data_IF_037167870492
#
_entry.id   IF_037167870492
#
_cell.length_a   1.000
_cell.length_b   1.000
_cell.length_c   1.000
_cell.angle_alpha   90.00
_cell.angle_beta   90.00
_cell.angle_gamma   90.00
#
_symmetry.space_group_name_H-M   'P 1'
#
loop_
_entity.id
_entity.type
_entity.pdbx_description
1 polymer ?
#
# COMPACT_ATOMS: atom_id res chain seq x y z
N UNK A 1 -0.16 18.12 -6.25
CA UNK A 1 1.18 18.59 -5.10
C UNK A 1 2.30 18.54 -4.85
N UNK A 2 2.79 19.71 -5.32
CA UNK A 2 4.25 19.17 -4.72
C UNK A 2 4.75 19.19 -3.83
N UNK A 3 5.90 18.02 -3.38
CA UNK A 3 6.17 17.41 -2.43
C UNK A 3 7.50 17.39 -1.86
N UNK A 4 8.49 18.34 -2.62
CA UNK A 4 9.85 18.97 -2.26
C UNK A 4 9.90 19.34 -0.84
N UNK A 5 10.40 18.70 0.29
CA UNK A 5 10.79 19.31 1.59
C UNK A 5 9.35 18.61 1.97
N UNK A 6 8.29 17.82 2.07
CA UNK A 6 7.32 17.68 2.32
C UNK A 6 8.19 16.08 3.01
N UNK A 7 6.83 14.97 4.06
CA UNK A 7 7.25 13.90 4.17
C UNK A 7 6.05 13.26 3.58
N UNK A 8 6.64 11.82 3.47
CA UNK A 8 5.81 10.60 2.99
C UNK A 8 6.15 9.30 4.07
N UNK A 9 4.96 8.84 4.69
CA UNK A 9 4.72 7.62 5.29
C UNK A 9 4.42 6.63 4.41
N UNK A 10 5.33 5.40 4.66
CA UNK A 10 5.46 4.23 3.52
C UNK A 10 5.15 3.22 4.43
N UNK A 11 3.74 2.49 4.36
CA UNK A 11 3.88 1.19 5.13
C UNK A 11 4.21 0.01 3.97
N UNK A 12 4.90 -1.24 4.64
CA UNK A 12 5.73 -2.23 4.17
C UNK A 12 6.98 -1.26 2.95
N UNK A 13 7.46 -0.39 3.47
CA UNK A 13 8.34 0.50 3.14
C UNK A 13 9.45 -0.25 2.62
N UNK A 14 10.20 -1.46 2.98
CA UNK A 14 11.00 -2.31 2.91
C UNK A 14 11.38 -2.96 2.03
N UNK A 15 10.82 -3.36 1.26
CA UNK A 15 10.60 -4.04 0.17
C UNK A 15 9.47 -4.06 -1.19
N UNK A 16 9.31 -4.81 -2.52
CA UNK A 16 8.42 -4.80 -3.55
C UNK A 16 7.83 -3.30 -3.63
N UNK A 17 6.58 -3.28 -3.83
CA UNK A 17 6.02 -1.96 -3.78
C UNK A 17 6.28 -0.76 -3.51
N UNK A 18 6.29 -0.71 -1.95
CA UNK A 18 6.36 -0.22 -0.79
C UNK A 18 8.05 0.56 -0.55
N UNK A 19 8.89 -0.39 -1.18
CA UNK A 19 10.71 0.13 -1.50
C UNK A 19 10.53 0.82 -3.08
N UNK A 20 10.12 0.46 -3.87
CA UNK A 20 10.10 1.65 -5.54
C UNK A 20 9.63 2.65 -5.03
N UNK A 21 7.96 2.51 -4.33
CA UNK A 21 7.45 3.58 -3.86
C UNK A 21 8.37 4.61 -2.78
N UNK A 22 9.01 4.35 -2.22
CA UNK A 22 10.08 5.09 -0.67
C UNK A 22 11.16 6.01 -1.85
N UNK A 23 11.62 5.28 -2.78
CA UNK A 23 12.51 5.41 -3.82
C UNK A 23 12.10 6.72 -4.90
N UNK A 24 10.84 6.44 -5.27
CA UNK A 24 10.35 7.44 -6.22
C UNK A 24 9.96 8.54 -5.49
N UNK A 25 9.70 8.12 -4.02
CA UNK A 25 9.12 10.01 -3.08
C UNK A 25 10.15 10.39 -2.83
N UNK A 26 11.49 9.54 -2.90
CA UNK A 26 12.65 10.42 -2.29
C UNK A 26 13.32 11.00 -3.44
N UNK A 27 13.15 10.59 -4.72
CA UNK A 27 13.49 10.89 -5.92
C UNK A 27 12.62 12.58 -5.70
N UNK A 28 11.54 12.59 -5.93
CA UNK A 28 10.61 13.69 -6.06
C UNK A 28 10.81 14.91 -4.92
N UNK A 29 11.96 14.86 -4.12
CA UNK A 29 12.35 15.65 -3.30
C UNK A 29 11.68 15.43 -2.26
N UNK A 30 10.82 14.40 -1.87
CA UNK A 30 10.28 14.21 -0.11
C UNK A 30 11.29 13.75 0.74
N UNK A 31 10.84 13.76 2.11
CA UNK A 31 11.53 12.75 3.02
C UNK A 31 10.91 11.68 3.13
N UNK A 32 11.47 10.47 3.75
CA UNK A 32 10.57 9.01 3.58
C UNK A 32 10.65 8.40 4.55
N UNK A 33 9.64 8.12 5.72
CA UNK A 33 9.29 7.14 6.79
C UNK A 33 9.12 5.85 6.24
N UNK A 34 10.00 4.94 6.38
CA UNK A 34 9.40 3.21 6.51
C UNK A 34 8.84 2.96 7.69
N UNK A 35 7.73 2.71 7.48
CA UNK A 35 6.81 1.39 8.54
C UNK A 35 6.68 0.12 8.45
N UNK A 36 7.72 -0.63 8.74
CA UNK A 36 7.52 -2.31 8.74
C UNK A 36 7.97 -2.58 9.60
N UNK A 37 7.88 -4.25 9.78
CA UNK A 37 7.96 -4.72 10.60
C UNK A 37 9.54 -4.94 11.32
N UNK A 38 9.80 -5.26 12.55
CA UNK A 38 11.04 -5.24 13.08
C UNK A 38 11.83 -5.88 12.45
N UNK A 39 11.45 -7.24 12.15
CA UNK A 39 12.47 -8.25 11.50
C UNK A 39 12.55 -8.03 9.88
N UNK A 40 12.40 -6.99 9.44
CA UNK A 40 12.09 -6.46 8.08
C UNK A 40 13.43 -5.48 7.94
N UNK A 41 14.05 -5.80 6.36
CA UNK A 41 15.29 -4.93 5.89
C UNK A 41 15.39 -3.33 6.45
N UNK A 42 14.17 -3.03 6.99
CA UNK A 42 13.79 -1.55 6.73
C UNK A 42 14.67 -0.64 7.34
N UNK A 43 15.96 -0.76 8.30
CA UNK A 43 16.83 -0.10 9.06
C UNK A 43 18.46 -0.11 7.70
N UNK A 44 18.11 -1.53 7.28
CA UNK A 44 19.50 -1.45 5.73
C UNK A 44 18.82 -0.47 5.10
N UNK A 45 17.63 -0.85 4.79
CA UNK A 45 16.93 -0.03 3.17
C UNK A 45 16.89 1.28 3.36
N UNK A 46 16.64 1.73 4.79
CA UNK A 46 16.86 3.28 5.56
C UNK A 46 18.37 3.60 5.18
N UNK A 47 19.08 3.46 5.54
CA UNK A 47 20.32 3.30 5.47
C UNK A 47 21.13 3.67 4.02
N UNK A 48 20.78 2.44 3.23
CA UNK A 48 21.47 2.66 1.70
C UNK A 48 20.31 4.09 1.02
N UNK A 49 18.88 4.09 1.31
CA UNK A 49 18.35 5.48 1.09
C UNK A 49 19.32 6.63 0.82
N UNK A 50 19.23 6.68 2.64
CA UNK A 50 20.52 8.43 2.46
C UNK A 50 19.47 8.68 3.64
N UNK A 51 20.23 10.15 3.86
CA UNK A 51 19.64 10.92 5.18
C UNK A 51 18.31 11.45 5.35
N UNK A 52 17.26 11.40 3.77
CA UNK A 52 16.25 11.90 3.88
C UNK A 52 15.09 10.31 4.13
N UNK A 53 15.74 9.57 4.16
CA UNK A 53 15.13 8.06 4.82
C UNK A 53 15.09 7.74 6.21
N UNK A 54 14.19 7.52 6.44
CA UNK A 54 14.11 6.68 8.08
C UNK A 54 13.17 5.47 8.35
N UNK A 55 13.42 4.46 9.04
CA UNK A 55 12.83 3.22 9.50
C UNK A 55 12.59 2.96 10.52
N UNK A 56 11.02 3.07 11.00
CA UNK A 56 10.24 3.00 12.29
C UNK A 56 9.74 1.43 12.20
N UNK A 57 10.44 1.09 13.24
CA UNK A 57 9.54 -0.63 13.19
C UNK A 57 8.34 -0.56 14.05
N UNK A 58 7.55 -1.60 13.71
CA UNK A 58 5.97 -1.52 13.98
C UNK A 58 5.04 -2.86 13.05
N UNK A 59 4.23 -2.74 13.92
CA UNK A 59 3.19 -3.39 12.63
C UNK A 59 1.98 -2.42 12.46
N UNK A 60 1.66 -2.20 11.32
CA UNK A 60 0.05 -1.55 11.31
C UNK A 60 -0.85 -1.39 11.29
N UNK A 61 -1.07 -2.89 12.60
CA UNK A 61 -2.55 -2.85 13.60
C UNK A 61 -2.19 -2.38 14.76
N UNK A 62 -1.11 -1.76 15.28
CA UNK A 62 -0.47 -1.18 16.60
C UNK A 62 -0.62 0.07 16.30
N UNK A 63 -1.54 0.98 17.26
CA UNK A 63 -2.16 2.21 16.81
C UNK A 63 -0.29 2.98 17.51
N UNK A 64 0.03 2.43 18.69
CA UNK A 64 1.21 2.76 19.26
C UNK A 64 2.29 2.81 18.16
N UNK A 65 2.79 1.77 17.50
CA UNK A 65 3.69 1.54 16.30
C UNK A 65 3.65 2.42 15.55
N UNK A 66 2.25 2.79 14.74
CA UNK A 66 1.95 3.76 14.00
C UNK A 66 2.19 5.53 14.22
N UNK A 67 1.79 5.44 15.37
CA UNK A 67 2.08 6.94 16.50
C UNK A 67 3.49 6.96 16.28
N UNK A 68 4.28 6.19 16.40
CA UNK A 68 5.56 6.15 16.70
C UNK A 68 6.50 6.44 15.02
N UNK A 69 5.63 5.80 14.43
CA UNK A 69 6.13 6.58 13.05
C UNK A 69 6.04 7.90 12.38
N UNK A 70 4.62 8.08 12.90
CA UNK A 70 4.52 9.36 12.56
C UNK A 70 5.09 10.84 13.28
N UNK A 71 5.47 9.99 14.38
CA UNK A 71 6.31 11.09 15.39
C UNK A 71 7.35 11.45 14.89
N UNK A 72 8.11 10.17 14.40
CA UNK A 72 9.47 10.39 13.14
C UNK A 72 9.41 11.39 12.24
N UNK A 73 7.95 11.36 11.25
CA UNK A 73 7.59 12.07 10.47
C UNK A 73 7.76 13.37 10.95
N UNK A 74 6.78 13.96 11.92
CA UNK A 74 7.11 14.95 12.70
C UNK A 74 8.42 16.29 12.65
N UNK A 75 9.45 15.14 12.94
CA UNK A 75 10.72 15.39 13.18
C UNK A 75 11.35 16.11 11.85
N UNK A 76 10.75 15.10 10.86
CA UNK A 76 11.34 15.66 9.61
C UNK A 76 10.68 16.83 8.57
N UNK A 77 9.45 16.98 8.95
CA UNK A 77 8.79 17.91 8.36
C UNK A 77 7.28 17.33 8.24
N UNK A 78 6.47 18.05 7.37
CA UNK A 78 5.16 18.11 7.34
C UNK A 78 4.81 16.73 6.58
N UNK A 79 3.58 16.30 7.09
CA UNK A 79 3.59 14.59 6.27
C UNK A 79 2.70 15.57 5.38
N UNK A 80 2.55 14.98 4.23
CA UNK A 80 1.92 15.29 2.96
C UNK A 80 1.39 13.95 2.32
N UNK A 81 2.16 13.08 2.41
CA UNK A 81 1.43 11.83 1.83
C UNK A 81 1.77 10.33 2.77
N UNK A 82 0.74 9.33 2.59
CA UNK A 82 0.65 8.19 3.18
C UNK A 82 0.32 7.20 2.00
N UNK A 83 1.62 5.84 1.68
CA UNK A 83 1.19 5.35 1.10
C UNK A 83 0.95 3.95 1.99
N UNK A 84 0.09 2.91 1.41
CA UNK A 84 -0.34 1.90 2.36
C UNK A 84 0.02 0.51 1.72
N UNK A 85 1.33 0.25 1.53
CA UNK A 85 1.81 -1.03 1.22
C UNK A 85 1.89 -2.48 1.91
N UNK A 86 1.90 -2.28 2.96
CA UNK A 86 2.23 -2.99 4.42
C UNK A 86 0.98 -4.30 4.26
N UNK A 87 0.67 -5.27 4.08
CA UNK A 87 -0.44 -6.21 3.65
C UNK A 87 0.44 -7.65 3.70
N UNK A 88 -0.32 -8.98 3.66
CA UNK A 88 -0.07 -10.30 3.85
C UNK A 88 -1.29 -11.22 2.72
N UNK A 89 -0.85 -12.37 2.73
CA UNK A 89 -1.92 -12.81 2.27
C UNK A 89 -2.14 -14.37 1.96
N UNK A 90 -2.86 -15.31 2.18
CA UNK A 90 -2.82 -17.00 2.24
C UNK A 90 -3.70 -17.65 0.86
N UNK A 91 -3.84 -18.57 0.90
CA UNK A 91 -4.50 -19.59 -0.19
C UNK A 91 -5.13 -20.58 0.36
N UNK A 92 -6.04 -20.26 1.12
CA UNK A 92 -6.52 -21.77 1.82
C UNK A 92 -8.46 -21.63 1.44
N UNK A 93 -9.02 -22.83 1.04
CA UNK A 93 -9.99 -23.17 0.74
C UNK A 93 -11.15 -22.81 1.79
N UNK A 94 -12.10 -22.18 1.82
CA UNK A 94 -13.25 -22.41 2.18
C UNK A 94 -13.41 -23.92 3.09
N UNK A 95 -13.27 -24.74 2.72
CA UNK A 95 -13.31 -26.54 3.06
C UNK A 95 -12.63 -27.14 2.30
N UNK A 96 -11.47 -27.48 2.64
CA UNK A 96 -10.36 -28.13 2.12
C UNK A 96 -10.34 -29.43 2.59
N UNK A 97 -9.30 -30.07 2.29
CA UNK A 97 -8.99 -31.69 2.54
C UNK A 97 -9.17 -31.68 4.70
N UNK A 98 -8.28 -31.03 4.60
CA UNK A 98 -8.12 -31.34 6.53
C UNK A 98 -9.56 -30.48 7.23
N UNK A 99 -10.84 -29.87 6.71
CA UNK A 99 -11.80 -29.19 7.12
C UNK A 99 -12.38 -28.20 6.73
N UNK A 100 -12.59 -26.84 7.99
CA UNK A 100 -13.06 -26.15 7.33
C UNK A 100 -12.13 -24.78 7.31
N UNK A 101 -12.22 -23.75 7.07
CA UNK A 101 -11.15 -22.77 6.64
C UNK A 101 -10.73 -22.27 8.25
N UNK A 102 -9.59 -22.31 8.55
CA UNK A 102 -9.79 -21.72 10.37
C UNK A 102 -9.59 -20.19 10.14
N UNK A 103 -10.40 -19.78 11.21
CA UNK A 103 -11.19 -18.92 11.10
C UNK A 103 -10.27 -17.65 11.65
N UNK A 104 -9.00 -18.19 12.54
CA UNK A 104 -7.99 -17.24 13.15
C UNK A 104 -7.38 -16.82 11.82
N UNK A 105 -6.58 -17.46 11.02
CA UNK A 105 -6.06 -17.45 9.58
C UNK A 105 -7.02 -16.34 8.94
N UNK A 106 -8.43 -16.34 9.07
CA UNK A 106 -9.26 -15.33 8.09
C UNK A 106 -8.89 -14.15 8.72
N UNK A 107 -9.28 -14.00 10.22
CA UNK A 107 -9.12 -12.76 11.00
C UNK A 107 -8.10 -12.42 11.16
N UNK A 108 -6.49 -13.06 10.54
CA UNK A 108 -5.43 -12.39 10.91
C UNK A 108 -5.52 -11.56 9.73
N UNK A 109 -5.58 -12.49 8.10
CA UNK A 109 -5.16 -11.42 6.95
C UNK A 109 -6.38 -10.11 6.93
N UNK A 110 -7.68 -10.08 7.67
CA UNK A 110 -8.73 -9.23 7.24
C UNK A 110 -7.44 -7.96 8.47
N UNK A 111 -7.34 -8.68 9.64
CA UNK A 111 -6.91 -7.21 10.60
C UNK A 111 -5.22 -7.02 9.93
N UNK A 112 -4.66 -7.48 9.41
CA UNK A 112 -3.28 -7.08 8.92
C UNK A 112 -3.86 -5.92 7.56
N UNK A 113 -4.37 -6.55 6.61
CA UNK A 113 -4.69 -5.90 5.33
C UNK A 113 -6.14 -4.61 5.88
N UNK A 114 -7.19 -4.89 6.48
CA UNK A 114 -7.81 -3.88 6.31
C UNK A 114 -7.75 -2.96 7.29
N UNK A 115 -7.67 -3.87 8.79
CA UNK A 115 -8.01 -2.66 10.17
C UNK A 115 -6.51 -2.21 10.04
N UNK A 116 -5.27 -2.51 9.76
CA UNK A 116 -4.03 -2.12 10.30
C UNK A 116 -4.57 -1.04 8.86
N UNK A 117 -4.48 -0.93 7.33
CA UNK A 117 -4.84 0.19 6.57
C UNK A 117 -5.72 1.14 7.05
N UNK A 118 -6.79 1.10 7.72
CA UNK A 118 -7.44 1.70 8.03
C UNK A 118 -6.96 2.51 9.91
N UNK A 119 -6.25 1.73 10.47
CA UNK A 119 -5.62 2.71 11.11
C UNK A 119 -4.27 3.72 11.00
N UNK A 120 -3.91 3.21 9.36
CA UNK A 120 -2.83 4.30 9.31
C UNK A 120 -3.35 5.50 8.61
N UNK A 121 -4.32 4.90 8.06
CA UNK A 121 -4.90 6.02 7.44
C UNK A 121 -6.14 7.43 8.13
N UNK A 122 -6.50 6.99 9.28
CA UNK A 122 -7.35 7.75 10.65
C UNK A 122 -5.88 8.70 11.26
N UNK A 123 -4.86 7.71 11.76
CA UNK A 123 -3.94 8.71 12.31
C UNK A 123 -3.27 9.19 11.28
N UNK A 124 -2.29 8.92 10.07
CA UNK A 124 -2.30 9.87 8.81
C UNK A 124 -3.14 10.79 8.95
N UNK A 125 -3.90 10.86 8.54
CA UNK A 125 -5.19 11.97 8.35
C UNK A 125 -5.36 13.17 9.46
N UNK A 126 -5.35 12.47 10.48
CA UNK A 126 -5.73 13.42 11.56
C UNK A 126 -3.67 14.11 11.80
N UNK A 127 -2.94 13.83 11.59
CA UNK A 127 -1.35 14.76 11.63
C UNK A 127 -1.30 15.44 9.53
N UNK A 128 -2.44 15.02 9.00
CA UNK A 128 -1.71 16.11 7.84
C UNK A 128 -3.23 17.41 8.14
N UNK A 129 -4.44 17.03 8.38
CA UNK A 129 -5.39 17.72 9.30
C UNK A 129 -4.93 18.71 9.74
N UNK A 130 -3.64 18.90 10.84
CA UNK A 130 -3.26 19.75 11.61
C UNK A 130 -1.77 20.67 11.22
N UNK A 131 -1.65 20.32 9.49
CA UNK A 131 -0.40 20.80 8.80
C UNK A 131 -1.47 22.67 8.24
N UNK A 132 -0.57 23.30 7.75
CA UNK A 132 -1.42 24.54 6.85
C UNK A 132 -1.42 23.72 4.93
N UNK A 133 -2.19 23.81 4.74
CA UNK A 133 -2.59 24.02 3.17
C UNK A 133 -1.66 24.03 2.17
N UNK A 134 -1.23 23.40 0.98
CA UNK A 134 -0.17 24.36 0.16
C UNK A 134 -0.59 23.71 -0.94
N UNK A 135 -0.78 24.96 -2.03
CA UNK A 135 -1.90 24.82 -3.41
C UNK A 135 -3.20 24.29 -2.90
N UNK A 136 -3.95 24.47 -1.77
CA UNK A 136 -5.24 23.67 -1.37
C UNK A 136 -5.47 22.43 -1.34
N UNK A 137 -4.39 21.60 -0.32
CA UNK A 137 -3.99 20.28 -0.26
C UNK A 137 -3.38 20.43 0.99
N UNK A 138 -4.08 19.72 2.07
CA UNK A 138 -3.17 19.32 2.89
C UNK A 138 -2.32 17.75 3.30
N UNK A 139 -2.79 16.99 1.77
CA UNK A 139 -2.21 15.80 1.89
C UNK A 139 -3.12 14.84 0.54
N UNK A 140 -2.32 13.51 0.72
CA UNK A 140 -2.87 12.37 -0.04
C UNK A 140 -2.69 11.31 0.76
N UNK A 141 -3.66 10.60 0.77
CA UNK A 141 -3.55 9.04 1.22
C UNK A 141 -3.37 7.98 -0.07
N UNK A 142 -2.61 6.98 -0.44
CA UNK A 142 -2.74 6.15 -1.77
C UNK A 142 -2.93 4.75 -0.55
N UNK A 143 -3.99 3.77 -1.20
CA UNK A 143 -4.17 2.37 -0.45
C UNK A 143 -3.49 1.70 -1.62
N UNK A 144 -3.31 0.26 -1.23
CA UNK A 144 -3.01 -1.03 -2.01
C UNK A 144 -3.84 -2.02 -1.90
N UNK A 145 -4.90 -2.20 -3.03
CA UNK A 145 -6.01 -3.46 -2.26
C UNK A 145 -5.21 -4.39 -3.54
N UNK A 146 -5.92 -4.96 -4.18
CA UNK A 146 -5.32 -5.67 -5.52
C UNK A 146 -6.77 -6.27 -6.61
N UNK A 147 -6.41 -6.98 -8.04
CA UNK A 147 -7.14 -7.25 -8.71
C UNK A 147 -8.06 -8.36 -8.51
N UNK A 148 -7.37 -8.88 -6.94
CA UNK A 148 -8.81 -9.86 -6.46
C UNK A 148 -9.45 -9.62 -5.57
N UNK A 149 -9.61 -8.43 -4.97
CA UNK A 149 -10.85 -7.51 -4.63
C UNK A 149 -12.02 -7.64 -5.61
N UNK A 150 -11.49 -8.02 -6.91
CA UNK A 150 -12.59 -8.29 -8.13
C UNK A 150 -12.59 -9.86 -8.89
N UNK A 151 -11.58 -10.25 -8.70
CA UNK A 151 -11.51 -11.19 -9.44
C UNK A 151 -10.57 -12.54 -8.67
N UNK A 152 -11.30 -12.77 -7.63
CA UNK A 152 -10.63 -13.30 -6.62
C UNK A 152 -10.60 -15.04 -6.52
N UNK A 153 -9.54 -15.60 -6.90
CA UNK A 153 -9.42 -17.11 -7.09
C UNK A 153 -9.53 -18.24 -5.57
N UNK A 154 -9.57 -19.44 -6.00
CA UNK A 154 -9.74 -20.13 -5.71
C UNK A 154 -8.86 -20.22 -4.20
N UNK A 155 -9.84 -20.24 -2.86
CA UNK A 155 -8.56 -20.22 -1.54
C UNK A 155 -8.53 -18.41 -1.10
N UNK A 156 -9.10 -17.39 -1.87
CA UNK A 156 -8.48 -16.40 -1.79
C UNK A 156 -9.28 -15.76 -1.15
N UNK A 157 -10.59 -16.27 -0.13
CA UNK A 157 -11.45 -15.45 0.48
C UNK A 157 -11.24 -14.27 1.34
N UNK A 158 -10.09 -14.91 2.55
CA UNK A 158 -9.99 -14.08 3.36
C UNK A 158 -9.23 -12.49 2.97
N UNK A 159 -8.00 -13.16 1.79
CA UNK A 159 -7.24 -11.61 0.75
C UNK A 159 -8.32 -10.89 0.37
N UNK A 160 -9.37 -11.95 -0.35
CA UNK A 160 -10.28 -11.00 -1.38
C UNK A 160 -11.32 -10.09 -0.31
N UNK A 161 -11.67 -10.75 0.62
CA UNK A 161 -12.41 -9.81 1.39
C UNK A 161 -11.60 -8.49 2.20
N UNK A 162 -10.36 -8.89 2.08
CA UNK A 162 -10.08 -7.76 2.95
C UNK A 162 -9.50 -6.75 2.26
N UNK A 163 -8.72 -6.88 0.60
CA UNK A 163 -8.79 -6.03 -0.43
C UNK A 163 -10.28 -5.46 -0.90
N UNK A 164 -10.84 -5.92 -1.07
CA UNK A 164 -12.31 -5.48 -1.39
C UNK A 164 -12.78 -4.49 -0.07
N UNK A 165 -12.91 -4.54 1.18
CA UNK A 165 -12.22 -3.82 2.01
C UNK A 165 -12.04 -2.20 2.21
N UNK A 166 -10.62 -2.35 1.62
CA UNK A 166 -10.37 -1.71 0.83
C UNK A 166 -10.49 -0.36 0.23
N UNK A 167 -11.40 -1.34 -1.21
CA UNK A 167 -11.90 -0.70 -2.50
C UNK A 167 -13.37 0.05 -1.94
N UNK A 168 -14.17 -0.70 -0.57
CA UNK A 168 -15.31 -0.44 -0.53
C UNK A 168 -14.82 1.38 0.19
N UNK A 169 -14.31 0.87 1.65
CA UNK A 169 -13.89 2.48 2.18
C UNK A 169 -13.17 3.59 1.79
N UNK A 170 -12.82 3.50 0.13
CA UNK A 170 -12.03 4.42 -0.39
C UNK A 170 -12.81 5.74 -0.82
N UNK A 171 -13.73 5.14 -1.39
CA UNK A 171 -15.04 6.37 -1.38
C UNK A 171 -15.59 7.48 -0.73
N UNK A 172 -15.93 6.61 0.68
CA UNK A 172 -16.31 7.38 2.20
C UNK A 172 -15.55 7.82 2.80
N UNK A 173 -14.34 7.75 2.97
CA UNK A 173 -12.92 8.11 3.44
C UNK A 173 -13.12 9.13 2.76
N UNK A 174 -12.56 8.98 1.58
CA UNK A 174 -12.27 10.31 0.11
C UNK A 174 -13.54 11.53 0.85
N UNK A 175 -14.73 11.36 1.30
CA UNK A 175 -15.74 12.23 1.43
C UNK A 175 -15.86 12.98 2.20
N UNK A 176 -15.09 12.02 3.62
CA UNK A 176 -15.18 12.14 4.78
C UNK A 176 -13.74 13.33 4.90
N UNK A 177 -13.30 13.40 4.05
CA UNK A 177 -11.85 14.06 4.34
C UNK A 177 -11.39 15.05 3.57
N UNK A 178 -12.79 15.36 2.63
CA UNK A 178 -12.72 16.50 1.53
C UNK A 178 -13.01 17.57 2.45
N UNK A 179 -13.62 17.60 3.59
CA UNK A 179 -13.02 19.27 3.97
C UNK A 179 -12.13 19.48 5.04
N UNK A 180 -11.46 18.73 5.07
CA UNK A 180 -9.79 18.52 5.49
C UNK A 180 -8.86 18.54 4.29
N UNK A 181 -9.19 18.78 2.82
CA UNK A 181 -8.41 18.80 1.97
C UNK A 181 -7.58 17.38 2.02
N UNK A 182 -8.33 16.30 2.54
CA UNK A 182 -6.97 15.48 2.19
C UNK A 182 -7.82 14.44 1.02
N UNK A 183 -6.87 13.98 0.14
CA UNK A 183 -7.21 12.99 -0.66
C UNK A 183 -7.12 11.27 -0.90
N UNK A 184 -7.85 10.66 -1.36
CA UNK A 184 -7.56 9.51 -0.87
C UNK A 184 -8.42 8.49 -1.82
N UNK A 185 -6.91 7.94 -2.59
CA UNK A 185 -6.71 6.90 -3.92
C UNK A 185 -6.57 5.49 -3.66
N UNK A 186 -7.18 4.45 -4.29
CA UNK A 186 -6.52 3.34 -4.17
C UNK A 186 -5.96 2.64 -5.04
N UNK A 187 -4.70 2.15 -5.27
CA UNK A 187 -4.46 1.27 -6.48
C UNK A 187 -4.84 -0.49 -6.47
N UNK A 188 -4.98 -1.00 -7.32
CA UNK A 188 -5.50 -2.42 -7.06
C UNK A 188 -4.34 -2.98 -8.30
N UNK A 189 -3.19 -3.59 -8.09
CA UNK A 189 -2.08 -3.73 -8.83
C UNK A 189 -2.83 -5.59 -9.13
N UNK A 190 -2.24 -5.50 -10.54
CA UNK A 190 -2.58 -7.17 -10.62
C UNK A 190 -1.14 -7.93 -10.55
N UNK A 191 -0.47 -8.57 -11.69
CA UNK A 191 0.68 -9.54 -10.68
C UNK A 191 2.01 -8.87 -11.00
N UNK A 192 2.95 -8.15 -9.88
CA UNK A 192 3.54 -7.50 -9.68
C UNK A 192 4.89 -8.26 -9.53
N UNK A 193 6.27 -8.10 -9.91
CA UNK A 193 7.44 -8.98 -9.65
C UNK A 193 7.62 -8.20 -8.15
N UNK A 194 7.18 -9.24 -7.07
CA UNK A 194 7.42 -8.71 -5.78
C UNK A 194 7.81 -10.05 -4.40
N UNK A 195 8.86 -9.69 -3.55
CA UNK A 195 8.72 -10.59 -2.72
C UNK A 195 7.54 -12.07 -2.03
N UNK A 196 6.40 -10.93 -2.65
CA UNK A 196 5.19 -11.98 -1.81
C UNK A 196 4.95 -12.85 -3.28
N UNK A 197 5.30 -12.98 -4.56
CA UNK A 197 5.14 -14.06 -5.58
C UNK A 197 6.94 -14.85 -5.54
N UNK A 198 7.85 -14.20 -5.01
CA UNK A 198 9.72 -14.15 -4.72
C UNK A 198 9.39 -15.76 -4.10
N UNK A 199 8.65 -16.53 -3.67
CA UNK A 199 8.16 -18.05 -3.11
C UNK A 199 8.13 -18.86 -4.30
N UNK A 200 7.87 -18.16 -5.41
CA UNK A 200 7.55 -19.14 -6.69
C UNK A 200 8.55 -19.62 -7.43
N UNK A 201 9.10 -20.65 -7.90
CA UNK A 201 9.67 -20.68 -8.93
C UNK A 201 10.12 -20.08 -10.33
N UNK A 202 11.31 -19.77 -10.91
CA UNK A 202 10.91 -18.94 -12.03
C UNK A 202 9.95 -19.19 -13.46
N UNK A 203 9.97 -20.62 -13.49
CA UNK A 203 8.99 -21.09 -14.59
C UNK A 203 7.78 -20.67 -14.18
N UNK A 204 7.25 -20.71 -12.88
CA UNK A 204 5.77 -19.98 -12.51
C UNK A 204 5.07 -18.45 -12.52
N UNK A 205 6.66 -18.25 -12.32
CA UNK A 205 6.25 -16.51 -12.41
C UNK A 205 6.52 -16.02 -13.71
N UNK A 206 7.20 -16.98 -14.54
CA UNK A 206 7.38 -16.77 -15.93
C UNK A 206 5.63 -17.43 -16.71
N UNK A 207 5.29 -18.08 -16.17
CA UNK A 207 3.59 -18.22 -16.56
C UNK A 207 2.84 -17.89 -16.04
N UNK A 208 3.13 -16.88 -14.73
CA UNK A 208 2.33 -15.89 -14.30
C UNK A 208 2.17 -14.62 -14.95
N UNK A 209 3.52 -14.41 -15.93
CA UNK A 209 3.15 -13.20 -15.95
C UNK A 209 2.97 -13.39 -17.97
N UNK A 210 2.71 -14.37 -18.60
CA UNK A 210 1.75 -15.20 -19.48
C UNK A 210 0.35 -14.60 -19.34
N UNK A 211 0.29 -14.59 -18.11
CA UNK A 211 -1.46 -14.36 -18.62
C UNK A 211 -2.11 -13.12 -18.12
N UNK A 212 -1.09 -12.19 -18.18
CA UNK A 212 -1.15 -10.93 -18.38
C UNK A 212 -1.45 -10.41 -20.21
N UNK A 213 -2.16 -9.77 -20.18
CA UNK A 213 -2.63 -9.76 -21.75
C UNK A 213 -1.76 -8.75 -22.18
N UNK A 214 -1.26 -7.50 -21.45
CA UNK A 214 -0.52 -6.78 -22.24
C UNK A 214 0.12 -5.82 -21.31
N UNK A 215 1.32 -5.36 -20.81
CA UNK A 215 2.35 -6.17 -21.59
C UNK A 215 2.20 -7.71 -20.73
N UNK A 216 2.85 -8.76 -21.50
CA UNK A 216 2.85 -10.02 -21.40
C UNK A 216 4.06 -10.39 -20.35
N UNK A 217 3.84 -9.68 -19.02
CA UNK A 217 4.92 -10.08 -17.80
C UNK A 217 4.20 -9.69 -17.10
N UNK A 218 4.54 -10.21 -15.73
CA UNK A 218 4.86 -9.03 -14.23
C UNK A 218 4.97 -8.10 -14.20
N UNK A 219 4.34 -7.22 -13.26
CA UNK A 219 4.75 -5.79 -13.20
C UNK A 219 5.81 -5.61 -12.78
N UNK A 220 6.80 -4.14 -13.12
CA UNK A 220 7.41 -3.96 -12.15
C UNK A 220 7.51 -3.03 -11.04
N UNK A 221 7.60 -3.33 -10.09
CA UNK A 221 7.49 -2.40 -8.82
C UNK A 221 7.09 -1.02 -8.94
N UNK A 222 8.45 -0.68 -10.01
CA UNK A 222 8.67 0.80 -10.10
C UNK A 222 7.40 1.50 -11.32
N UNK A 223 6.73 0.89 -11.72
CA UNK A 223 5.55 0.95 -12.79
C UNK A 223 4.12 1.46 -11.28
N UNK A 224 4.25 0.63 -10.43
CA UNK A 224 3.33 0.92 -9.23
C UNK A 224 3.71 2.46 -8.54
N UNK A 225 5.09 2.32 -8.43
CA UNK A 225 6.06 3.70 -7.73
C UNK A 225 5.52 5.45 -8.68
N UNK A 226 5.30 4.89 -9.95
CA UNK A 226 5.13 5.84 -11.02
C UNK A 226 3.79 6.28 -10.81
N UNK A 227 2.62 5.31 -10.32
CA UNK A 227 1.71 5.64 -10.55
C UNK A 227 1.58 6.34 -9.27
N UNK A 228 1.89 6.05 -8.48
CA UNK A 228 1.81 6.58 -6.98
C UNK A 228 2.54 8.23 -6.92
N UNK A 229 3.05 8.65 -7.97
CA UNK A 229 3.91 9.56 -7.91
C UNK A 229 2.79 10.53 -8.37
N UNK A 230 1.86 9.95 -10.21
CA UNK A 230 1.18 10.80 -10.42
C UNK A 230 -0.18 10.85 -9.90
N UNK A 231 -0.43 10.13 -9.13
CA UNK A 231 -1.66 10.49 -7.88
C UNK A 231 -1.45 11.54 -6.79
N UNK A 232 0.14 11.71 -6.57
CA UNK A 232 0.42 12.94 -5.57
C UNK A 232 0.57 14.25 -6.27
N UNK A 233 0.94 13.84 -7.85
CA UNK A 233 0.66 15.54 -9.10
C UNK A 233 -0.23 15.69 -9.03
N UNK A 234 -1.50 14.69 -9.12
CA UNK A 234 -2.40 14.99 -9.81
C UNK A 234 -3.78 15.41 -8.96
N UNK A 235 -4.54 16.52 -8.87
CA UNK A 235 -5.12 16.73 -7.27
C UNK A 235 -6.67 16.59 -7.68
N UNK A 236 -7.21 16.21 -9.08
CA UNK A 236 -8.09 15.56 -9.51
C UNK A 236 -8.70 14.01 -9.15
N UNK A 237 -7.51 13.06 -8.84
CA UNK A 237 -7.75 11.91 -8.70
C UNK A 237 -8.18 11.90 -7.07
N UNK A 238 -9.27 11.83 -7.12
CA UNK A 238 -9.70 11.62 -5.46
C UNK A 238 -11.30 10.73 -5.28
N UNK A 239 -10.95 9.82 -4.30
CA UNK A 239 -12.33 8.75 -4.32
C UNK A 239 -12.37 7.44 -5.22
N UNK A 240 -10.79 7.55 -6.02
CA UNK A 240 -11.17 6.60 -7.08
C UNK A 240 -10.26 5.00 -7.01
N UNK A 241 -10.63 4.13 -7.45
CA UNK A 241 -9.86 2.57 -7.48
C UNK A 241 -9.00 2.86 -8.62
N UNK A 242 -8.07 2.63 -9.10
CA UNK A 242 -7.42 2.59 -10.38
C UNK A 242 -7.00 0.86 -9.88
N UNK A 243 -7.21 0.47 -11.19
CA UNK A 243 -6.66 -1.12 -11.02
C UNK A 243 -5.49 -1.17 -12.51
N UNK A 244 -4.25 -1.70 -12.02
CA UNK A 244 -3.54 -1.28 -12.44
C UNK A 244 -2.69 -2.92 -13.11
N UNK A 245 -2.81 -3.50 -14.47
CA UNK A 245 -2.79 -5.17 -14.01
C UNK A 245 -2.74 -5.73 -15.68
N UNK A 246 -2.75 -4.74 -16.38
CA UNK A 246 -2.32 -4.72 -17.96
C UNK A 246 -3.48 -5.97 -18.78
N UNK A 247 -4.71 -5.26 -18.15
CA UNK A 247 -5.62 -5.59 -18.36
C UNK A 247 -6.25 -7.16 -17.67
N UNK A 248 -5.49 -8.09 -17.62
CA UNK A 248 -6.05 -9.21 -15.96
C UNK A 248 -6.84 -9.40 -16.21
N UNK A 249 -7.56 -10.44 -16.11
CA UNK A 249 -9.09 -11.08 -15.16
C UNK A 249 -8.74 -12.59 -14.96
N UNK A 250 -8.49 -12.13 -13.36
CA UNK A 250 -7.78 -13.66 -13.03
C UNK A 250 -8.94 -15.08 -13.43
N UNK A 251 -7.91 -15.93 -13.55
CA UNK A 251 -8.49 -16.76 -13.80
C UNK A 251 -8.96 -17.52 -12.60
N UNK A 252 -10.17 -18.60 -12.17
CA UNK A 252 -10.45 -19.30 -11.03
C UNK A 252 -9.35 -19.85 -9.96
N UNK A 253 -8.29 -20.54 -11.42
CA UNK A 253 -6.98 -21.27 -10.70
C UNK A 253 -5.90 -20.54 -11.46
#
# INVERSE_FOLDING_TARGET
MNINGAVALVTGGASGLGLATSEQLLEAGAAVVILDLPGSAGAAVADKLGDRARFSAGDVTSESDVTAALDVAAELGPLRVAVNCAGTGNAIKTVGRDGPFPLDQFTRIVNINLVGTFNVIRLAAHRMAATDPVDGERGVIVNTASVAAFDGQIGQAAYSASKGGIVGMTLPIARDLAAAQIRVVTIAPGLFDTPLLGTLPDEARASLGRQVPHPARLGDPAEYAALVAHIVANPMLNGEVIRLDGAIRMAPR
#
